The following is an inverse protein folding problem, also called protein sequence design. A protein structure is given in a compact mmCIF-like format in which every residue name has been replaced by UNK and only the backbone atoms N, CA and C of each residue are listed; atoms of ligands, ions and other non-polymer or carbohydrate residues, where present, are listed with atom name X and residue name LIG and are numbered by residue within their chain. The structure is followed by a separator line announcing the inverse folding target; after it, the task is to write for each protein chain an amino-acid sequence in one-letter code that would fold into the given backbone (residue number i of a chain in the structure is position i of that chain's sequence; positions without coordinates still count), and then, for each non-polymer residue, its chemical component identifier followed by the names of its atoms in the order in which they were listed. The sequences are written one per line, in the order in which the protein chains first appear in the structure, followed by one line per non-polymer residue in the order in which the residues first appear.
data_IF_745493660522
#
_entry.id   IF_745493660522
#
_cell.length_a   1.000
_cell.length_b   1.000
_cell.length_c   1.000
_cell.angle_alpha   90.00
_cell.angle_beta   90.00
_cell.angle_gamma   90.00
#
_symmetry.space_group_name_H-M   'P 1'
#
loop_
_entity.id
_entity.type
_entity.pdbx_description
1 polymer ?
#
# COMPACT_ATOMS: atom_id res chain seq x y z
N UNK A 1 -5.81 -3.45 -0.24
CA UNK A 1 -5.33 -4.89 -1.49
C UNK A 1 -6.10 -4.63 -2.82
N UNK A 2 -7.52 -4.55 -3.23
CA UNK A 2 -8.37 -4.92 -4.40
C UNK A 2 -7.86 -3.23 -5.25
N UNK A 3 -8.28 -1.73 -4.69
CA UNK A 3 -8.03 -0.73 -5.25
C UNK A 3 -6.72 -0.42 -5.36
N UNK A 4 -5.72 -1.06 -4.84
CA UNK A 4 -4.25 -0.76 -4.97
C UNK A 4 -4.26 -1.26 -6.45
N UNK A 5 -4.77 -2.60 -6.16
CA UNK A 5 -3.97 -3.52 -7.84
C UNK A 5 -5.11 -3.05 -8.72
N UNK A 6 -6.37 -2.83 -8.53
CA UNK A 6 -7.21 -2.06 -9.60
C UNK A 6 -6.66 -1.20 -10.40
N UNK A 7 -6.07 0.05 -9.49
CA UNK A 7 -5.15 1.09 -9.94
C UNK A 7 -3.60 0.68 -10.80
N UNK A 8 -2.93 -0.13 -10.17
CA UNK A 8 -2.34 -0.67 -10.74
C UNK A 8 -2.08 -1.51 -11.67
N UNK A 9 -3.26 -2.32 -12.21
CA UNK A 9 -3.39 -3.10 -13.32
C UNK A 9 -3.97 -1.96 -15.00
N UNK A 10 -4.74 -0.49 -14.20
CA UNK A 10 -4.63 0.41 -15.20
C UNK A 10 -4.01 0.86 -15.40
N UNK A 11 -2.85 1.61 -14.51
CA UNK A 11 -1.92 2.20 -14.64
C UNK A 11 -0.55 1.62 -15.76
N UNK A 12 -0.59 0.40 -15.70
CA UNK A 12 0.02 -0.49 -16.41
C UNK A 12 0.16 -1.07 -18.00
N UNK A 13 -1.64 -0.89 -17.99
CA UNK A 13 -2.13 -1.71 -18.99
C UNK A 13 -2.60 -3.05 -18.94
N UNK A 14 -2.39 -3.69 -17.38
CA UNK A 14 -2.20 -4.79 -17.33
C UNK A 14 -0.86 -5.92 -17.65
N UNK A 15 0.27 -4.83 -17.67
CA UNK A 15 1.67 -5.63 -17.41
C UNK A 15 2.44 -5.34 -16.67
N UNK A 16 2.85 -5.87 -15.40
CA UNK A 16 3.57 -5.51 -14.46
C UNK A 16 4.91 -6.63 -14.03
N UNK A 17 5.51 -6.67 -13.58
CA UNK A 17 6.20 -7.30 -13.01
C UNK A 17 6.38 -6.89 -11.58
N UNK A 18 5.95 -7.95 -10.38
CA UNK A 18 5.43 -6.98 -9.41
C UNK A 18 6.43 -7.41 -7.89
N UNK A 19 6.81 -6.68 -7.48
CA UNK A 19 7.18 -6.97 -6.40
C UNK A 19 6.40 -6.63 -4.68
N UNK A 20 5.67 -7.73 -4.15
CA UNK A 20 5.31 -7.76 -3.31
C UNK A 20 6.05 -7.82 -1.55
N UNK A 21 5.73 -6.42 -1.15
CA UNK A 21 6.40 -6.42 0.41
C UNK A 21 4.94 -6.57 1.00
N UNK A 22 5.18 -7.90 2.24
CA UNK A 22 4.68 -8.23 2.85
C UNK A 22 4.46 -7.72 4.52
N UNK A 23 3.23 -7.61 5.01
CA UNK A 23 3.41 -7.23 6.48
C UNK A 23 3.73 -8.81 7.20
N UNK A 24 3.73 -8.36 8.63
CA UNK A 24 3.71 -9.33 9.88
C UNK A 24 3.76 -10.38 9.19
N UNK A 25 4.18 -11.67 9.66
CA UNK A 25 3.76 -13.05 8.97
C UNK A 25 2.81 -13.44 10.12
N UNK A 26 1.21 -14.07 9.55
CA UNK A 26 0.51 -14.16 10.67
C UNK A 26 -1.10 -13.28 10.58
N UNK A 27 -0.24 -12.04 10.47
CA UNK A 27 -1.19 -10.68 10.34
C UNK A 27 -2.73 -11.19 9.59
N UNK A 28 -4.01 -11.07 9.90
CA UNK A 28 -4.81 -11.04 9.43
C UNK A 28 -4.68 -9.92 8.22
N UNK A 29 -4.51 -8.37 8.36
CA UNK A 29 -4.44 -7.52 7.46
C UNK A 29 -3.32 -7.75 6.75
N UNK A 30 -2.28 -8.58 6.32
CA UNK A 30 -0.90 -8.36 5.71
C UNK A 30 -1.75 -9.58 4.70
N UNK A 31 -2.60 -10.99 5.23
CA UNK A 31 -3.29 -12.08 4.35
C UNK A 31 -4.36 -11.25 3.78
N UNK A 32 -5.02 -10.36 4.01
CA UNK A 32 -6.31 -9.67 3.72
C UNK A 32 -6.07 -9.00 2.68
N UNK A 33 -4.61 -7.80 2.67
CA UNK A 33 -4.24 -7.13 1.97
C UNK A 33 -3.66 -7.82 0.56
N UNK A 34 -2.82 -8.85 0.66
CA UNK A 34 -2.32 -9.60 -0.29
C UNK A 34 -3.82 -10.13 -1.10
N UNK A 35 -4.67 -10.66 -0.73
CA UNK A 35 -5.59 -11.84 -1.38
C UNK A 35 -6.19 -10.57 -1.77
N UNK A 36 -6.92 -9.36 -1.68
CA UNK A 36 -7.39 -8.32 -1.91
C UNK A 36 -6.79 -7.95 -3.30
N UNK A 37 -5.08 -7.51 -3.58
CA UNK A 37 -4.19 -6.99 -4.59
C UNK A 37 -4.85 -8.49 -5.46
N UNK A 38 -4.37 -10.17 -4.82
CA UNK A 38 -4.17 -10.94 -6.21
C UNK A 38 -5.70 -10.87 -7.06
N UNK A 39 -6.67 -10.79 -5.84
CA UNK A 39 -8.19 -10.79 -6.80
C UNK A 39 -8.20 -9.78 -7.81
N UNK A 40 -7.81 -8.69 -7.62
CA UNK A 40 -7.93 -7.75 -8.41
C UNK A 40 -6.95 -7.71 -9.85
N UNK A 41 -5.91 -7.92 -9.75
CA UNK A 41 -4.79 -8.16 -10.64
C UNK A 41 -5.09 -9.81 -11.65
N UNK A 42 -5.96 -10.75 -11.30
CA UNK A 42 -6.01 -11.44 -11.42
C UNK A 42 -6.77 -12.12 -12.70
N UNK A 43 -7.36 -11.39 -13.43
CA UNK A 43 -7.93 -10.86 -14.99
C UNK A 43 -6.70 -10.46 -15.51
N UNK A 44 -5.34 -10.44 -15.64
CA UNK A 44 -4.50 -9.41 -16.01
C UNK A 44 -3.62 -10.39 -16.14
N UNK A 45 -3.38 -11.42 -16.95
CA UNK A 45 -1.99 -12.62 -17.01
C UNK A 45 -0.87 -12.34 -17.38
N UNK A 46 -0.73 -10.66 -17.58
CA UNK A 46 1.06 -10.32 -17.82
C UNK A 46 1.24 -8.86 -16.42
N UNK A 47 0.37 -9.53 -15.55
CA UNK A 47 0.86 -8.53 -14.12
C UNK A 47 0.80 -9.73 -13.07
N UNK A 48 2.62 -10.04 -13.14
CA UNK A 48 2.91 -11.19 -12.19
C UNK A 48 3.78 -10.44 -11.09
N UNK A 49 3.23 -11.51 -9.45
CA UNK A 49 4.37 -11.26 -8.70
C UNK A 49 5.48 -12.34 -8.80
N UNK A 50 6.50 -11.61 -9.20
CA UNK A 50 7.65 -11.65 -9.68
C UNK A 50 8.31 -12.33 -7.99
N UNK A 51 7.79 -11.77 -6.99
CA UNK A 51 9.26 -11.91 -5.62
C UNK A 51 7.62 -11.26 -4.35
N UNK A 52 7.74 -12.10 -3.60
CA UNK A 52 6.62 -11.39 -2.51
C UNK A 52 7.38 -12.06 -1.25
N UNK A 53 7.99 -11.34 -0.14
CA UNK A 53 9.17 -11.11 0.77
C UNK A 53 7.93 -10.63 2.04
N UNK A 54 8.28 -11.08 3.30
CA UNK A 54 7.47 -9.88 4.56
C UNK A 54 8.55 -8.91 4.75
N UNK A 55 8.72 -7.34 4.74
CA UNK A 55 9.48 -6.63 5.22
C UNK A 55 8.66 -6.20 6.71
N UNK A 56 8.19 -6.97 7.33
CA UNK A 56 7.50 -6.70 8.94
C UNK A 56 6.94 -5.68 9.32
N UNK A 57 6.00 -5.06 8.16
CA UNK A 57 5.42 -3.53 8.39
C UNK A 57 6.73 -2.58 8.82
N UNK A 58 7.63 -2.80 8.84
CA UNK A 58 9.08 -1.71 9.01
C UNK A 58 9.85 -1.39 7.95
N UNK A 59 9.84 0.34 7.83
CA UNK A 59 10.99 0.69 7.11
C UNK A 59 12.20 0.26 6.71
N UNK A 60 13.07 0.31 7.63
CA UNK A 60 14.45 -0.56 7.64
C UNK A 60 14.00 -2.28 6.61
N UNK A 61 12.91 -3.23 7.20
CA UNK A 61 13.41 -4.24 6.54
C UNK A 61 12.65 -4.35 5.13
N UNK A 62 11.49 -3.07 5.27
CA UNK A 62 11.31 -3.04 3.72
C UNK A 62 12.33 -2.35 2.62
N UNK A 63 13.23 -1.98 3.48
CA UNK A 63 14.31 -1.34 2.28
C UNK A 63 15.13 -2.56 2.59
N UNK A 64 15.63 -3.45 2.95
CA UNK A 64 16.78 -4.29 3.10
C UNK A 64 16.35 -5.24 2.47
N UNK A 65 14.93 -5.82 2.21
CA UNK A 65 14.16 -7.00 1.43
C UNK A 65 14.06 -6.62 0.12
N UNK A 66 13.76 -4.91 -0.16
CA UNK A 66 14.26 -4.57 -1.73
C UNK A 66 15.29 -4.72 -2.43
N UNK A 67 16.62 -4.06 -1.65
CA UNK A 67 18.06 -4.37 -2.01
C UNK A 67 18.20 -5.76 -2.41
N UNK A 68 17.93 -6.83 -1.52
CA UNK A 68 18.01 -8.44 -1.91
C UNK A 68 17.36 -8.49 -2.95
N UNK A 69 16.12 -7.75 -3.73
CA UNK A 69 15.34 -8.19 -4.69
C UNK A 69 15.73 -7.72 -6.12
N UNK A 70 16.01 -6.55 -5.37
CA UNK A 70 16.34 -5.50 -7.17
C UNK A 70 17.72 -6.25 -7.18
N UNK A 71 18.97 -6.84 -6.49
CA UNK A 71 19.90 -7.71 -6.75
C UNK A 71 19.67 -8.93 -7.62
N UNK A 72 18.65 -9.77 -7.00
CA UNK A 72 18.35 -10.81 -7.83
C UNK A 72 17.65 -10.39 -8.77
N UNK A 73 16.95 -9.41 -9.47
CA UNK A 73 15.53 -10.07 -10.60
C UNK A 73 14.93 -8.11 -10.87
N UNK A 74 16.38 -6.91 -10.54
CA UNK A 74 16.42 -5.87 -10.69
C UNK A 74 15.60 -5.42 -12.38
N UNK A 75 15.86 -6.27 -12.99
CA UNK A 75 15.28 -5.75 -14.69
C UNK A 75 14.10 -6.07 -15.08
N UNK A 76 13.52 -7.22 -14.22
CA UNK A 76 12.14 -7.89 -14.48
C UNK A 76 10.75 -6.96 -13.45
N UNK A 77 11.49 -5.64 -12.51
CA UNK A 77 10.83 -5.03 -11.65
C UNK A 77 9.88 -3.73 -12.42
N UNK A 78 8.46 -3.73 -12.62
CA UNK A 78 8.17 -2.80 -13.24
C UNK A 78 6.74 -1.96 -11.58
N UNK A 79 7.09 -2.79 -11.14
CA UNK A 79 6.33 -1.96 -9.83
C UNK A 79 6.57 -2.27 -8.24
N UNK A 80 6.41 -1.84 -7.15
CA UNK A 80 6.56 -2.52 -6.04
C UNK A 80 4.73 -2.38 -5.36
N UNK A 81 4.20 -3.47 -4.48
CA UNK A 81 2.70 -3.70 -3.77
C UNK A 81 3.60 -3.53 -2.34
N UNK A 82 3.88 -2.29 -1.15
CA UNK A 82 4.04 -2.67 -0.16
C UNK A 82 2.96 -3.06 0.85
N UNK A 83 2.23 -3.47 1.32
CA UNK A 83 1.44 -3.70 2.29
C UNK A 83 1.08 -2.67 3.05
N UNK A 84 2.09 -1.94 4.10
CA UNK A 84 2.33 -0.69 4.20
C UNK A 84 3.02 0.55 3.64
N UNK A 85 2.92 2.03 4.17
CA UNK A 85 3.21 3.04 3.54
C UNK A 85 5.03 2.80 4.08
N UNK A 86 5.24 2.24 5.14
CA UNK A 86 7.11 2.74 5.78
C UNK A 86 7.53 1.56 5.20
N UNK A 87 6.96 0.63 4.53
CA UNK A 87 7.82 -0.53 4.28
C UNK A 87 8.38 -0.08 2.50
N UNK A 88 7.14 0.59 1.50
CA UNK A 88 6.95 1.65 0.72
C UNK A 88 8.58 2.70 0.30
N UNK A 89 8.16 3.32 1.75
CA UNK A 89 9.32 4.52 1.96
C UNK A 89 10.72 4.03 1.98
N UNK A 90 10.77 2.41 2.66
CA UNK A 90 12.18 1.66 2.44
C UNK A 90 12.54 1.43 1.12
N UNK A 91 12.13 0.88 0.58
CA UNK A 91 11.47 0.39 -0.96
C UNK A 91 12.34 1.33 -1.95
N UNK A 92 11.59 2.69 -1.66
CA UNK A 92 12.16 3.97 -2.37
C UNK A 92 13.08 4.14 -1.94
N UNK A 93 14.18 3.86 -0.85
CA UNK A 93 15.41 4.35 -0.63
C UNK A 93 16.34 2.96 -1.40
N UNK A 94 15.71 1.91 -1.08
CA UNK A 94 16.76 0.94 -2.25
C UNK A 94 16.30 1.07 -3.47
N UNK A 95 15.59 1.61 -4.09
CA UNK A 95 15.46 2.12 -5.58
C UNK A 95 16.43 2.95 -5.95
N UNK A 96 16.05 3.99 -5.02
CA UNK A 96 17.22 5.43 -5.47
C UNK A 96 18.71 4.85 -5.32
N UNK A 97 18.59 4.24 -4.18
CA UNK A 97 20.50 3.67 -3.67
C UNK A 97 20.75 2.45 -5.24
N UNK A 98 19.72 1.87 -5.97
CA UNK A 98 20.17 1.13 -6.77
C UNK A 98 20.18 2.12 -8.39
N UNK A 99 20.20 3.21 -8.51
CA UNK A 99 20.49 4.40 -9.52
C UNK A 99 18.80 4.52 -10.54
N UNK A 100 17.68 3.58 -9.61
CA UNK A 100 16.22 3.67 -10.30
C UNK A 100 15.67 4.94 -9.51
N UNK A 101 14.31 5.17 -10.77
CA UNK A 101 13.41 6.81 -10.39
C UNK A 101 12.08 5.93 -9.42
N UNK A 102 12.47 5.70 -8.38
CA UNK A 102 10.83 5.17 -7.62
C UNK A 102 9.90 6.33 -8.47
N UNK A 103 8.37 5.69 -8.48
CA UNK A 103 7.57 6.61 -8.64
C UNK A 103 7.16 6.71 -10.94
N UNK A 104 8.30 6.54 -11.02
CA UNK A 104 8.74 6.93 -12.58
C UNK A 104 8.78 5.67 -13.28
N UNK A 105 10.22 4.77 -13.14
CA UNK A 105 10.67 3.58 -13.43
C UNK A 105 10.15 2.53 -13.25
N UNK A 106 9.67 2.65 -11.38
CA UNK A 106 9.15 1.47 -10.80
C UNK A 106 7.84 1.97 -10.19
N UNK A 107 6.81 1.81 -10.78
CA UNK A 107 5.48 2.16 -9.80
C UNK A 107 5.31 2.00 -8.32
N UNK A 108 5.12 2.46 -7.36
CA UNK A 108 4.95 2.56 -6.10
C UNK A 108 3.64 2.49 -5.60
N UNK A 109 2.86 1.41 -4.72
CA UNK A 109 1.64 1.16 -5.01
C UNK A 109 1.82 0.46 -3.26
N UNK A 110 1.49 1.60 -2.53
CA UNK A 110 0.95 1.71 -0.74
C UNK A 110 -0.41 1.70 -0.26
N UNK A 111 -0.45 1.34 1.56
CA UNK A 111 -1.75 1.63 2.06
C UNK A 111 -1.24 2.19 3.24
N UNK A 112 -2.18 3.00 4.16
CA UNK A 112 -1.98 3.41 4.73
C UNK A 112 -2.15 4.74 4.63
N UNK A 113 -1.86 5.84 4.17
CA UNK A 113 -2.20 7.41 4.15
C UNK A 113 -1.27 7.79 4.76
N UNK A 114 -0.22 7.49 5.74
CA UNK A 114 0.84 8.30 6.35
C UNK A 114 1.17 9.68 5.46
N UNK A 115 1.52 10.48 6.16
CA UNK A 115 1.84 12.09 5.73
C UNK A 115 2.99 11.76 5.08
N UNK A 116 4.10 11.24 5.76
CA UNK A 116 5.36 10.77 4.88
C UNK A 116 5.13 10.42 3.18
N UNK A 117 4.33 9.69 3.08
CA UNK A 117 3.78 8.95 2.22
C UNK A 117 3.28 9.74 0.87
N UNK A 118 2.33 10.66 1.40
CA UNK A 118 1.73 11.62 0.55
C UNK A 118 2.65 12.92 0.61
N UNK A 119 3.58 12.99 0.92
CA UNK A 119 5.08 13.37 0.56
C UNK A 119 5.69 13.21 -0.26
N UNK A 120 5.78 11.83 -0.57
CA UNK A 120 6.79 11.02 -1.51
C UNK A 120 5.56 11.48 -2.64
N UNK A 121 4.48 10.93 -2.58
CA UNK A 121 3.82 11.14 -3.48
C UNK A 121 3.97 12.45 -4.89
N UNK A 122 3.66 13.14 -3.41
CA UNK A 122 4.07 15.06 -3.87
C UNK A 122 5.26 15.25 -4.02
N UNK A 123 6.28 14.39 -4.27
CA UNK A 123 8.06 14.56 -5.09
C UNK A 123 8.00 13.96 -5.83
N UNK A 124 7.15 13.18 -6.46
CA UNK A 124 6.68 11.97 -7.26
C UNK A 124 7.75 10.97 -7.40
N UNK A 125 7.37 10.66 -6.49
CA UNK A 125 8.45 8.88 -5.66
C UNK A 125 7.92 8.10 -5.41
N UNK A 126 6.31 8.22 -5.13
CA UNK A 126 5.43 7.47 -4.95
C UNK A 126 4.27 7.43 -5.79
N UNK A 127 3.22 6.35 -5.93
CA UNK A 127 2.24 6.88 -7.23
C UNK A 127 1.00 6.85 -6.44
N UNK A 128 0.85 6.03 -5.61
CA UNK A 128 -0.59 6.03 -4.69
C UNK A 128 -0.06 4.90 -3.38
N UNK A 129 -1.19 5.68 -2.00
CA UNK A 129 -1.51 5.03 -0.90
C UNK A 129 -2.73 4.91 -1.12
N UNK A 130 -3.50 3.80 -0.43
CA UNK A 130 -4.76 3.74 0.14
C UNK A 130 -4.84 4.29 1.49
N UNK A 131 -5.63 4.80 2.16
CA UNK A 131 -5.85 4.83 3.21
C UNK A 131 -6.83 3.88 4.09
N UNK A 132 -5.54 3.61 5.54
CA UNK A 132 -6.35 2.76 6.58
C UNK A 132 -6.66 3.64 7.16
N UNK A 133 -7.68 4.20 8.00
CA UNK A 133 -7.95 5.75 9.02
C UNK A 133 -8.13 5.08 10.24
N UNK A 134 -6.60 5.55 11.30
CA UNK A 134 -6.90 5.17 12.40
C UNK A 134 -7.71 6.26 13.49
N UNK A 135 -8.83 6.55 12.91
CA UNK A 135 -9.71 8.16 13.46
C UNK A 135 -10.98 7.30 13.99
N UNK A 136 -10.96 6.30 14.15
CA UNK A 136 -12.03 5.34 14.68
C UNK A 136 -12.41 5.34 15.84
N UNK A 137 -12.06 6.19 16.36
CA UNK A 137 -12.66 6.13 17.75
C UNK A 137 -13.73 6.80 18.63
N UNK A 138 -13.99 7.93 17.82
CA UNK A 138 -15.19 8.38 17.81
C UNK A 138 -16.22 7.99 17.67
N UNK A 139 -16.21 6.83 16.18
CA UNK A 139 -17.18 5.80 15.83
C UNK A 139 -17.05 4.62 16.86
N UNK A 140 -16.37 4.02 17.67
CA UNK A 140 -16.37 3.20 18.67
C UNK A 140 -16.87 3.53 19.70
N UNK A 141 -17.00 4.64 20.08
CA UNK A 141 -17.26 5.31 21.27
C UNK A 141 -19.20 5.82 20.96
N UNK A 142 -19.11 6.00 19.83
CA UNK A 142 -20.58 6.10 19.44
C UNK A 142 -21.53 4.93 19.14
N UNK A 143 -20.79 3.99 18.45
CA UNK A 143 -21.09 2.69 17.97
C UNK A 143 -21.54 1.77 20.63
N UNK A 144 -20.55 2.43 20.78
CA UNK A 144 -20.62 1.10 22.39
C UNK A 144 -22.14 2.15 22.95
N UNK A 145 -22.48 3.78 22.80
CA UNK A 145 -23.26 4.03 23.48
C UNK A 145 -24.64 3.51 22.65
N UNK A 146 -24.77 3.66 21.52
CA UNK A 146 -25.78 3.03 20.82
C UNK A 146 -26.06 1.45 21.01
N UNK A 147 -25.16 0.67 21.60
CA UNK A 147 -25.03 -0.86 22.11
C UNK A 147 -25.51 -1.04 23.40
N UNK A 148 -25.22 0.03 24.31
CA UNK A 148 -25.79 0.39 25.56
C UNK A 148 -27.30 0.34 26.21
N UNK A 149 -27.73 1.71 24.81
CA UNK A 149 -29.43 1.92 24.91
C UNK A 149 -30.05 1.04 24.20
N UNK A 150 -29.39 0.10 23.96
CA UNK A 150 -30.01 -1.36 23.72
C UNK A 150 -30.54 -1.46 21.93
N UNK A 151 -29.85 0.27 21.39
CA UNK A 151 -30.16 -0.04 19.84
C UNK A 151 -29.65 -1.36 19.34
N UNK A 152 -29.92 -1.74 17.77
CA UNK A 152 -29.44 -1.99 17.04
C UNK A 152 -28.13 -2.14 16.20
N UNK A 153 -27.04 -2.31 16.49
CA UNK A 153 -25.55 -1.93 15.58
C UNK A 153 -25.18 -3.47 14.92
N UNK A 154 -25.31 -2.51 13.59
CA UNK A 154 -24.37 -3.73 12.34
C UNK A 154 -22.95 -4.92 12.79
N UNK A 155 -22.85 -5.55 12.79
CA UNK A 155 -22.06 -6.70 12.96
C UNK A 155 -20.41 -6.20 12.79
N UNK A 156 -20.76 -5.30 11.05
CA UNK A 156 -19.79 -5.15 10.85
C UNK A 156 -19.83 -3.73 10.26
N UNK A 157 -19.21 -2.81 11.14
CA UNK A 157 -18.92 -1.54 10.63
C UNK A 157 -17.79 -1.23 9.55
N UNK A 158 -17.28 -0.66 8.50
CA UNK A 158 -16.31 -0.52 7.78
C UNK A 158 -16.32 0.92 7.43
N UNK A 159 -15.23 1.24 8.02
CA UNK A 159 -14.57 2.49 7.71
C UNK A 159 -14.36 3.14 6.52
N UNK A 160 -14.40 4.48 6.24
CA UNK A 160 -14.46 5.47 5.10
C UNK A 160 -12.70 5.10 4.91
N UNK A 161 -12.02 4.77 4.19
CA UNK A 161 -10.73 5.06 3.46
C UNK A 161 -10.46 5.88 2.30
N UNK A 162 -9.78 6.77 2.34
CA UNK A 162 -9.45 7.53 1.49
C UNK A 162 -8.45 7.30 0.47
N UNK A 163 -8.36 7.54 -0.58
CA UNK A 163 -7.22 7.31 -1.61
C UNK A 163 -6.45 8.65 -2.00
N UNK A 164 -5.07 8.20 -2.26
CA UNK A 164 -4.51 8.94 -2.22
C UNK A 164 -3.24 8.91 -3.76
N UNK A 165 -3.34 9.94 -4.33
CA UNK A 165 -2.37 10.07 -5.60
C UNK A 165 -2.13 11.45 -5.54
N UNK A 166 -1.49 11.83 -7.28
CA UNK A 166 -0.84 12.81 -7.40
C UNK A 166 -1.81 14.00 -7.46
N UNK A 167 -3.16 13.93 -7.99
CA UNK A 167 -3.99 14.71 -7.54
C UNK A 167 -4.84 15.96 -6.61
N UNK A 168 -4.58 14.41 -5.46
CA UNK A 168 -5.24 15.20 -3.97
C UNK A 168 -4.37 14.94 -3.17
N UNK A 169 -3.27 14.04 -2.98
CA UNK A 169 -2.11 13.93 -2.30
C UNK A 169 -2.11 15.58 -1.32
N UNK A 170 -1.69 17.08 -2.66
CA UNK A 170 -1.15 17.66 -2.06
C UNK A 170 -2.24 18.55 -1.15
N UNK A 171 -3.54 18.77 -1.24
CA UNK A 171 -4.92 18.70 -0.60
C UNK A 171 -4.86 18.30 0.76
N UNK A 172 -4.48 17.02 1.21
CA UNK A 172 -4.72 16.14 2.20
C UNK A 172 -3.62 15.71 2.87
N UNK A 173 -2.44 16.62 2.83
CA UNK A 173 -1.26 15.98 3.30
C UNK A 173 -1.00 16.74 4.81
N UNK A 174 -1.50 18.08 4.83
CA UNK A 174 -1.71 18.28 6.35
C UNK A 174 -2.73 17.34 7.34
N UNK A 175 -3.80 16.87 6.61
CA UNK A 175 -4.87 16.12 7.24
C UNK A 175 -4.26 14.43 7.38
N UNK A 176 -2.95 14.25 6.78
CA UNK A 176 -2.35 12.99 7.28
C UNK A 176 -2.13 12.71 8.66
N UNK A 177 -1.80 11.20 9.12
CA UNK A 177 -1.44 11.30 10.38
C UNK A 177 0.19 10.86 10.21
#
# INVERSE_FOLDING_TARGET
GSRAGEWLAKQTNGKAGIVELTGTAGASVARDRSQGFMEAIKGYPDMKIIASQTGDFTRANGQKVMENIIQARGKEITAVYAHNDEMALGAIQALKSAGLKPGQDILIVSIDGQKSALEAIIRGEMNITVESNPRFGPLAFDTLEKFLKGEQIPPKIILEDRFFDKNNAQQFVNEAY
#
